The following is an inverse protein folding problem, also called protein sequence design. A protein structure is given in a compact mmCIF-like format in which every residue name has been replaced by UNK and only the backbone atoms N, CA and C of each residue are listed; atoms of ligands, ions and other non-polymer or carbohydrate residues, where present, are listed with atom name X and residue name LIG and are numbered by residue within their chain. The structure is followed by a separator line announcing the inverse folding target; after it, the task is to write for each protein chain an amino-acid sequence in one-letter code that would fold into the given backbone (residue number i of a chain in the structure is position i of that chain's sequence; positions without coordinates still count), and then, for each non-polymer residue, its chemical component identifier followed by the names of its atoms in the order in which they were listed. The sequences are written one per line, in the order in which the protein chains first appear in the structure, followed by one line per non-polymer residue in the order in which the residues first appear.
data_IF_539367515151
#
_entry.id   IF_539367515151
#
_cell.length_a   1.000
_cell.length_b   1.000
_cell.length_c   1.000
_cell.angle_alpha   90.00
_cell.angle_beta   90.00
_cell.angle_gamma   90.00
#
_symmetry.space_group_name_H-M   'P 1'
#
loop_
_entity.id
_entity.type
_entity.pdbx_description
1 polymer ?
#
# COMPACT_ATOMS: atom_id res chain seq x y z
N UNK A 1 -9.01 10.95 -6.46
CA UNK A 1 -9.36 10.27 -6.02
C UNK A 1 -10.09 9.82 -4.41
N UNK A 2 -10.88 9.13 -4.11
CA UNK A 2 -12.05 8.95 -3.26
C UNK A 2 -11.30 8.49 -2.45
N UNK A 3 -11.59 8.55 -0.68
CA UNK A 3 -10.82 7.28 0.43
C UNK A 3 -11.22 6.24 0.40
N UNK A 4 -12.53 5.85 -0.72
CA UNK A 4 -12.62 4.56 -0.90
C UNK A 4 -11.72 3.70 -1.97
N UNK A 5 -11.89 4.94 -2.93
CA UNK A 5 -10.99 4.40 -4.13
C UNK A 5 -9.38 4.15 -3.53
N UNK A 6 -8.90 4.82 -2.66
CA UNK A 6 -7.12 4.89 -1.85
C UNK A 6 -7.69 3.45 -0.68
N UNK A 7 -8.59 2.79 -0.09
CA UNK A 7 -8.77 1.90 -0.13
C UNK A 7 -8.57 0.62 -0.49
N UNK A 8 -9.21 0.81 -1.76
CA UNK A 8 -9.47 -0.49 -2.85
C UNK A 8 -8.32 -0.44 -3.70
N UNK A 9 -7.32 0.70 -3.51
CA UNK A 9 -5.76 0.38 -4.47
C UNK A 9 -5.09 -0.42 -3.23
N UNK A 10 -5.61 0.13 -2.08
CA UNK A 10 -4.29 -0.26 -0.67
C UNK A 10 -4.44 -2.09 -0.88
N UNK A 11 -6.11 -2.24 -0.86
CA UNK A 11 -6.03 -3.86 -0.65
C UNK A 11 -5.97 -4.50 -2.49
N UNK A 12 -5.92 -3.89 -3.52
CA UNK A 12 -5.13 -4.29 -4.69
C UNK A 12 -3.83 -4.41 -4.38
N UNK A 13 -2.50 -3.40 -4.05
CA UNK A 13 -1.47 -3.24 -3.42
C UNK A 13 -1.24 -4.08 -2.86
N UNK A 14 -2.11 -4.87 -1.71
CA UNK A 14 -1.53 -5.99 -0.76
C UNK A 14 -1.45 -7.21 -1.41
N UNK A 15 -2.96 -7.56 -2.36
CA UNK A 15 -3.11 -8.90 -2.39
C UNK A 15 -1.99 -9.06 -3.88
N UNK A 16 -1.10 -7.83 -4.85
CA UNK A 16 -0.42 -8.19 -5.38
C UNK A 16 0.77 -8.57 -4.77
N UNK A 17 1.42 -8.01 -3.58
CA UNK A 17 2.33 -7.58 -3.15
C UNK A 17 2.82 -9.18 -2.54
N UNK A 18 1.60 -9.95 -1.98
CA UNK A 18 1.55 -11.11 -1.24
C UNK A 18 1.90 -12.47 -2.33
N UNK A 19 0.74 -12.07 -3.49
CA UNK A 19 0.85 -13.21 -4.48
C UNK A 19 2.35 -12.97 -4.99
N UNK A 20 3.33 -12.40 -5.18
CA UNK A 20 4.59 -12.14 -5.62
C UNK A 20 5.39 -12.82 -4.68
N UNK A 21 5.17 -12.67 -3.62
CA UNK A 21 5.72 -13.05 -2.14
C UNK A 21 6.01 -14.60 -2.16
N UNK A 22 4.40 -15.06 -2.34
CA UNK A 22 4.24 -16.42 -1.75
C UNK A 22 5.11 -16.97 -3.28
N UNK A 23 5.20 -16.79 -4.74
CA UNK A 23 5.55 -17.47 -5.13
C UNK A 23 7.16 -17.24 -5.45
N UNK A 24 7.62 -16.78 -3.72
CA UNK A 24 8.91 -16.43 -3.95
C UNK A 24 9.94 -15.45 -4.97
N UNK A 25 8.97 -14.63 -5.80
CA UNK A 25 9.85 -13.84 -6.62
C UNK A 25 10.62 -12.90 -6.27
N UNK A 26 10.12 -12.83 -4.90
CA UNK A 26 11.24 -12.00 -4.09
C UNK A 26 11.96 -12.64 -2.86
N UNK A 27 13.04 -12.78 -2.13
CA UNK A 27 13.36 -13.56 -1.08
C UNK A 27 12.51 -12.71 0.17
N UNK A 28 12.47 -11.56 0.23
CA UNK A 28 12.26 -11.03 1.62
C UNK A 28 11.27 -9.73 0.89
N UNK A 29 10.46 -9.55 1.76
CA UNK A 29 9.41 -8.71 1.62
C UNK A 29 10.26 -7.42 1.57
N UNK A 30 11.11 -6.90 2.36
CA UNK A 30 11.92 -5.57 1.92
C UNK A 30 11.99 -5.34 0.30
N UNK A 31 12.92 -6.62 -0.31
CA UNK A 31 12.99 -6.44 -1.48
C UNK A 31 12.27 -6.21 -1.93
N UNK A 32 11.31 -6.63 -2.02
CA UNK A 32 9.77 -6.00 -3.00
C UNK A 32 9.18 -5.14 -2.92
N UNK A 33 9.53 -4.07 -1.51
CA UNK A 33 9.32 -2.82 -1.12
C UNK A 33 9.83 -2.09 -1.18
N UNK A 34 11.42 -2.29 -1.48
CA UNK A 34 12.38 -1.24 -2.14
C UNK A 34 11.97 -1.17 -3.90
N UNK A 35 11.71 -2.34 -4.53
CA UNK A 35 11.67 -2.63 -6.00
C UNK A 35 10.50 -1.78 -6.39
N UNK A 36 9.42 -1.62 -5.85
CA UNK A 36 8.31 -1.10 -5.84
C UNK A 36 7.96 0.38 -5.33
N UNK A 37 8.94 0.86 -4.72
CA UNK A 37 9.13 1.90 -3.87
C UNK A 37 7.61 1.51 -2.81
N UNK A 38 7.27 0.70 -2.10
CA UNK A 38 6.26 0.88 -1.10
C UNK A 38 7.17 1.20 0.49
N UNK A 39 6.32 1.40 1.59
CA UNK A 39 6.86 1.33 2.48
C UNK A 39 7.14 0.00 3.28
N UNK A 40 8.10 -0.20 3.76
CA UNK A 40 8.80 -1.05 4.34
C UNK A 40 8.02 -1.59 5.12
N UNK A 41 7.50 -1.12 6.53
CA UNK A 41 6.94 -1.63 7.53
C UNK A 41 5.55 -2.11 7.15
N UNK A 42 4.98 -1.65 5.89
CA UNK A 42 3.42 -1.85 5.55
C UNK A 42 3.54 -3.63 4.55
N UNK A 43 4.63 -3.43 3.85
CA UNK A 43 5.13 -4.55 3.30
C UNK A 43 4.80 -5.71 4.11
N UNK A 44 6.04 -5.55 5.55
CA UNK A 44 6.21 -6.72 6.41
C UNK A 44 4.82 -6.72 7.23
N UNK A 45 4.30 -5.76 7.23
CA UNK A 45 2.63 -6.29 8.37
C UNK A 45 2.13 -7.13 7.20
N UNK A 46 1.60 -6.68 5.80
CA UNK A 46 0.87 -7.63 4.92
C UNK A 46 1.23 -9.07 5.11
N UNK A 47 2.90 -9.18 4.50
CA UNK A 47 3.75 -10.43 5.12
C UNK A 47 2.76 -11.21 6.32
N UNK A 48 3.55 -10.58 7.38
CA UNK A 48 2.22 -11.29 8.81
C UNK A 48 1.20 -11.53 8.84
N UNK A 49 0.54 -11.15 8.63
CA UNK A 49 -0.83 -11.42 8.42
C UNK A 49 -0.77 -11.71 7.23
N UNK A 50 -0.22 -13.14 6.38
CA UNK A 50 -0.28 -14.04 5.69
C UNK A 50 -0.32 -14.95 6.08
N UNK A 51 -0.57 -15.95 5.51
CA UNK A 51 -0.12 -17.42 5.94
C UNK A 51 1.28 -17.75 5.50
N UNK A 52 2.08 -16.44 5.18
CA UNK A 52 3.44 -17.43 4.82
C UNK A 52 3.86 -18.29 3.89
N UNK A 53 2.96 -19.10 3.43
CA UNK A 53 3.57 -19.99 2.20
C UNK A 53 3.71 -19.32 0.89
N UNK A 54 5.20 -19.96 1.13
CA UNK A 54 5.69 -19.99 0.16
C UNK A 54 5.55 -21.08 -1.07
N UNK A 55 5.19 -20.99 -2.58
CA UNK A 55 5.63 -21.72 -3.44
C UNK A 55 6.28 -21.42 -4.46
N UNK A 56 7.33 -22.25 -4.53
CA UNK A 56 8.49 -22.21 -5.37
C UNK A 56 7.99 -23.29 -6.50
N UNK A 57 7.41 -21.74 -7.59
CA UNK A 57 7.36 -22.71 -8.69
C UNK A 57 8.12 -22.09 -10.00
N UNK A 58 8.69 -23.15 -10.85
CA UNK A 58 10.00 -22.88 -11.72
C UNK A 58 9.53 -22.68 -12.74
N UNK A 59 10.17 -21.22 -13.71
CA UNK A 59 9.43 -20.25 -14.70
C UNK A 59 8.98 -21.30 -15.59
N UNK A 60 9.89 -22.23 -15.97
CA UNK A 60 9.34 -23.25 -16.98
C UNK A 60 7.60 -24.01 -17.00
N UNK A 61 7.53 -24.21 -15.31
CA UNK A 61 6.49 -24.80 -14.96
C UNK A 61 5.23 -23.77 -14.82
N UNK A 62 5.40 -22.60 -15.00
CA UNK A 62 3.74 -21.41 -14.96
C UNK A 62 3.43 -21.83 -16.01
N UNK A 63 1.87 -21.89 -15.46
CA UNK A 63 1.05 -22.09 -16.91
C UNK A 63 0.70 -20.24 -17.22
N UNK A 64 0.29 -20.30 -18.40
CA UNK A 64 -0.46 -18.96 -18.81
C UNK A 64 -1.08 -18.14 -17.90
N UNK A 65 -2.14 -18.50 -17.63
CA UNK A 65 -3.06 -18.41 -15.93
C UNK A 65 -2.28 -17.65 -15.08
N UNK A 66 -1.65 -18.19 -14.82
CA UNK A 66 -0.50 -17.43 -13.43
C UNK A 66 0.90 -16.41 -13.98
N UNK A 67 1.37 -17.29 -15.09
CA UNK A 67 1.96 -15.97 -15.77
C UNK A 67 1.70 -14.91 -15.83
N UNK A 68 -0.01 -14.61 -16.14
CA UNK A 68 -0.78 -13.48 -16.76
C UNK A 68 -1.12 -12.94 -15.44
N UNK A 69 -1.07 -13.80 -14.30
CA UNK A 69 -1.63 -13.06 -12.71
C UNK A 69 0.01 -12.43 -12.53
N UNK A 70 0.78 -12.72 -12.60
CA UNK A 70 2.25 -12.71 -11.97
C UNK A 70 2.33 -10.96 -12.90
N UNK A 71 2.54 -10.62 -14.20
CA UNK A 71 2.20 -9.65 -14.73
C UNK A 71 1.49 -8.89 -14.53
N UNK A 72 -0.17 -9.02 -14.17
CA UNK A 72 -1.06 -8.35 -13.75
C UNK A 72 -0.54 -7.49 -11.80
N UNK A 73 -0.16 -8.54 -11.47
CA UNK A 73 0.62 -8.38 -9.83
C UNK A 73 1.48 -6.92 -10.03
N UNK A 74 2.45 -7.07 -10.78
CA UNK A 74 3.94 -6.43 -10.88
C UNK A 74 3.27 -5.30 -11.68
N UNK A 75 2.06 -5.11 -12.89
CA UNK A 75 1.55 -3.61 -13.29
C UNK A 75 1.19 -3.14 -12.47
N UNK A 76 0.44 -3.83 -11.16
CA UNK A 76 -0.23 -3.40 -10.20
C UNK A 76 0.24 -2.28 -9.20
N UNK A 77 1.76 -2.59 -8.92
CA UNK A 77 2.73 -2.50 -7.73
C UNK A 77 3.67 -1.41 -8.86
N UNK A 78 3.84 -1.58 -10.10
CA UNK A 78 4.31 -0.36 -10.94
C UNK A 78 3.51 0.51 -10.70
N UNK A 79 2.24 0.79 -10.92
CA UNK A 79 1.20 1.98 -11.21
C UNK A 79 1.16 2.70 -9.51
N UNK A 80 2.09 2.23 -8.55
CA UNK A 80 2.12 3.02 -7.32
C UNK A 80 2.70 3.70 -7.72
N UNK A 81 4.11 3.91 -8.51
CA UNK A 81 4.85 5.27 -8.57
C UNK A 81 4.43 6.42 -9.10
N UNK A 82 3.43 5.84 -10.42
CA UNK A 82 2.41 6.73 -10.59
C UNK A 82 1.51 7.50 -9.73
N UNK A 83 0.97 6.52 -8.69
CA UNK A 83 0.06 7.39 -7.90
C UNK A 83 0.61 8.20 -7.09
N UNK A 84 1.87 7.55 -6.71
CA UNK A 84 3.16 8.93 -5.90
C UNK A 84 3.25 9.72 -6.27
N UNK A 85 3.10 9.86 -7.66
CA UNK A 85 3.56 11.01 -8.52
C UNK A 85 2.75 12.02 -8.90
N UNK A 86 1.69 11.57 -9.32
CA UNK A 86 0.01 12.38 -9.54
C UNK A 86 -0.61 12.03 -8.59
N UNK A 87 -0.39 12.15 -7.28
CA UNK A 87 -1.15 12.68 -6.17
C UNK A 87 -2.83 13.30 -6.52
N UNK A 88 -3.97 13.11 -6.30
CA UNK A 88 -4.95 14.07 -6.18
C UNK A 88 -4.81 15.28 -5.43
N UNK A 89 -5.55 16.22 -5.64
CA UNK A 89 -5.35 17.50 -4.99
C UNK A 89 -6.53 17.30 -3.46
N UNK A 90 -6.19 17.72 -2.69
CA UNK A 90 -6.76 18.17 -1.70
C UNK A 90 -7.98 18.83 -1.30
N UNK A 91 -8.25 19.31 -2.27
CA UNK A 91 -9.86 20.09 -2.45
C UNK A 91 -10.62 21.14 -1.34
N UNK A 92 -9.47 20.72 0.07
CA UNK A 92 -10.13 21.64 0.72
C UNK A 92 -10.72 23.13 0.37
N UNK A 93 -11.76 23.75 1.15
CA UNK A 93 -12.21 24.93 0.80
C UNK A 93 -11.36 25.77 1.66
N UNK A 94 -11.17 27.00 1.12
CA UNK A 94 -9.93 27.80 1.84
C UNK A 94 -11.04 28.85 2.46
N UNK A 95 -10.72 29.96 3.15
CA UNK A 95 -11.27 30.86 3.31
C UNK A 95 -12.01 32.51 2.12
N UNK A 96 -11.10 32.05 0.97
CA UNK A 96 -11.55 33.11 -0.10
C UNK A 96 -12.23 31.93 -1.12
N UNK A 97 -12.82 31.50 -0.89
CA UNK A 97 -14.17 30.25 -1.67
C UNK A 97 -12.96 29.37 -2.10
N UNK A 98 -12.09 29.43 -2.30
CA UNK A 98 -11.55 28.54 -3.47
C UNK A 98 -11.00 27.05 -3.08
N UNK A 99 -10.56 26.20 -3.76
CA UNK A 99 -10.57 24.76 -3.38
C UNK A 99 -8.77 24.91 -3.26
N UNK A 100 -8.25 24.17 -2.10
CA UNK A 100 -6.44 23.44 -2.16
C UNK A 100 -6.09 22.80 -3.33
N UNK A 101 -5.05 23.17 -3.90
CA UNK A 101 -4.25 22.17 -5.04
C UNK A 101 -3.53 21.61 -4.50
N UNK A 102 -3.01 21.67 -3.02
CA UNK A 102 -2.10 20.45 -2.86
C UNK A 102 -2.42 18.84 -2.80
N UNK A 103 -1.23 18.77 -3.24
CA UNK A 103 -1.62 16.79 -3.38
C UNK A 103 -1.85 16.57 -1.14
N UNK A 104 -3.23 15.27 -1.78
CA UNK A 104 -2.76 14.45 -0.24
C UNK A 104 -1.56 13.88 -0.15
N UNK A 105 -1.58 13.63 1.06
CA UNK A 105 -0.47 13.41 1.89
C UNK A 105 -0.46 11.68 1.31
N UNK A 106 0.57 11.09 1.28
CA UNK A 106 0.99 9.53 1.43
C UNK A 106 0.74 8.80 2.97
N UNK A 107 0.05 8.04 3.53
CA UNK A 107 -0.37 8.13 4.90
C UNK A 107 0.70 7.26 5.34
N UNK A 108 1.13 7.63 6.88
CA UNK A 108 1.98 6.87 7.41
C UNK A 108 2.00 4.78 7.20
N UNK A 109 2.58 4.42 7.84
CA UNK A 109 2.72 2.51 7.47
C UNK A 109 1.30 2.23 8.19
N UNK A 110 0.82 2.91 9.44
CA UNK A 110 0.18 2.57 10.71
C UNK A 110 -1.64 2.68 10.28
N UNK A 111 -1.43 3.82 9.18
CA UNK A 111 -2.41 4.09 8.32
C UNK A 111 -3.02 3.44 7.18
N UNK A 112 -2.13 2.59 7.01
CA UNK A 112 -2.78 2.24 5.52
C UNK A 112 -4.15 0.81 5.36
N UNK A 113 -4.49 0.75 7.07
CA UNK A 113 -5.92 0.17 6.82
C UNK A 113 -6.90 1.39 6.45
N UNK A 114 -6.49 2.32 6.68
CA UNK A 114 -7.47 3.20 5.94
C UNK A 114 -7.36 3.77 4.66
N UNK A 115 -6.49 3.19 4.07
CA UNK A 115 -6.12 3.73 2.98
C UNK A 115 -4.67 4.13 2.63
N UNK A 116 -3.62 4.23 1.66
CA UNK A 116 -2.43 4.54 1.25
C UNK A 116 -2.07 5.99 1.32
N UNK A 117 -3.55 6.58 0.76
CA UNK A 117 -3.55 8.18 0.90
C UNK A 117 -4.51 8.94 1.47
N UNK A 118 -4.19 9.53 2.12
CA UNK A 118 -4.94 10.89 2.92
C UNK A 118 -5.92 11.49 2.28
N UNK A 119 -7.49 12.05 3.10
CA UNK A 119 -8.07 12.36 2.56
C UNK A 119 -7.70 13.79 2.36
N UNK A 120 -6.86 14.12 2.86
CA UNK A 120 -6.27 15.70 2.40
C UNK A 120 -5.02 15.83 2.31
N UNK A 121 -4.12 17.30 1.68
CA UNK A 121 -2.86 17.30 1.97
C UNK A 121 -2.58 17.57 3.57
N UNK A 122 -0.95 17.75 3.66
CA UNK A 122 -0.61 17.70 5.34
C UNK A 122 -0.85 19.33 6.02
N UNK A 123 -1.56 20.25 5.23
CA UNK A 123 -1.64 21.93 5.68
C UNK A 123 -3.52 21.65 6.19
N UNK A 124 -4.09 20.51 5.94
CA UNK A 124 -5.87 20.14 5.24
C UNK A 124 -5.89 19.57 6.81
N UNK A 125 -4.72 18.54 7.69
CA UNK A 125 -4.86 17.85 8.37
C UNK A 125 -4.94 16.06 7.59
N UNK A 126 -4.58 16.51 6.63
CA UNK A 126 -4.05 14.76 5.84
C UNK A 126 -3.03 14.14 6.76
N UNK A 127 -2.23 14.40 7.67
CA UNK A 127 -1.24 13.68 8.64
C UNK A 127 -1.39 14.08 10.25
N UNK A 128 -2.71 14.54 10.47
CA UNK A 128 -3.14 14.77 11.97
C UNK A 128 -4.11 13.46 12.61
N UNK A 129 -4.24 12.68 12.05
CA UNK A 129 -4.55 10.93 12.39
C UNK A 129 -3.52 10.70 12.53
N UNK A 130 -3.04 10.85 13.83
CA UNK A 130 -1.73 9.93 14.78
C UNK A 130 -2.74 8.76 15.33
N UNK A 131 -2.92 7.82 14.82
CA UNK A 131 -3.28 6.39 15.09
C UNK A 131 -2.80 6.38 16.16
N UNK A 132 -3.35 6.13 17.11
CA UNK A 132 -3.33 5.91 18.77
C UNK A 132 -2.63 4.06 18.63
N UNK A 133 -1.52 4.01 18.91
CA UNK A 133 -0.85 2.13 19.22
C UNK A 133 -2.05 1.95 20.04
N UNK A 134 -2.69 0.65 19.95
CA UNK A 134 -3.51 0.28 21.03
C UNK A 134 -2.45 -0.86 21.74
N UNK A 135 -2.63 -0.02 23.08
CA UNK A 135 -1.63 -0.96 24.12
C UNK A 135 -1.85 -2.17 23.76
N UNK A 136 -0.80 -3.05 23.90
CA UNK A 136 -0.36 -4.35 23.84
C UNK A 136 -0.59 -4.62 25.42
N UNK A 137 -1.91 -5.13 26.28
CA UNK A 137 -1.46 -5.23 27.58
C UNK A 137 -0.61 -6.59 27.80
N UNK A 138 0.46 -6.61 27.97
CA UNK A 138 1.28 -7.48 27.98
C UNK A 138 1.01 -8.30 29.55
N UNK A 139 0.12 -9.13 29.46
CA UNK A 139 -0.39 -10.12 31.16
C UNK A 139 0.60 -10.78 31.04
N UNK A 140 1.73 -10.44 31.58
CA UNK A 140 2.91 -11.34 32.48
C UNK A 140 2.17 -12.28 32.86
N UNK A 141 3.17 -13.04 32.63
CA UNK A 141 2.98 -15.02 33.18
C UNK A 141 3.43 -14.90 34.77
#
# INVERSE_FOLDING_TARGET
MTPEESKELTARLEKAALLLLSLDSYRKPDDLARRFGLPIPVVRFWWRNSDQKKEVIADRDLTLKQAKTIRKATQTLEGWEKVKRYRPECGAQLANGRRCKLSVVIRQPEGWDQGCLADRCRMHGGSSRRIRKKKVEDDET
#
